data_IF_385059788923
#
_entry.id   IF_385059788923
#
_cell.length_a   1.000
_cell.length_b   1.000
_cell.length_c   1.000
_cell.angle_alpha   90.00
_cell.angle_beta   90.00
_cell.angle_gamma   90.00
#
_symmetry.space_group_name_H-M   'P 1'
#
loop_
_entity.id
_entity.type
_entity.pdbx_description
1 polymer ?
#
# COMPACT_ATOMS: atom_id res chain seq x y z
N UNK A 1 28.99 -35.56 -0.28
CA UNK A 1 27.50 -35.28 -0.93
C UNK A 1 26.95 -34.07 -2.04
N UNK A 2 26.88 -34.48 -3.14
CA UNK A 2 26.65 -34.74 -4.65
C UNK A 2 25.78 -32.89 -4.21
N UNK A 3 26.61 -32.01 -4.92
CA UNK A 3 25.91 -30.93 -4.97
C UNK A 3 24.57 -30.33 -4.72
N UNK A 4 23.39 -30.05 -4.18
CA UNK A 4 22.45 -28.91 -5.16
C UNK A 4 23.16 -27.95 -5.45
N UNK A 5 23.94 -28.04 -6.90
CA UNK A 5 23.98 -27.61 -7.91
C UNK A 5 22.74 -27.12 -8.55
N UNK A 6 21.67 -27.15 -8.24
CA UNK A 6 20.28 -26.28 -8.42
C UNK A 6 20.21 -25.27 -7.51
N UNK A 7 21.01 -24.42 -8.27
CA UNK A 7 20.85 -23.24 -7.74
C UNK A 7 19.23 -22.68 -8.80
N UNK A 8 18.32 -22.15 -7.59
CA UNK A 8 17.49 -22.00 -8.08
C UNK A 8 17.36 -21.32 -9.63
N UNK A 9 16.54 -22.12 -10.48
CA UNK A 9 16.54 -21.78 -12.18
C UNK A 9 15.42 -20.59 -11.89
N UNK A 10 15.76 -19.24 -12.15
CA UNK A 10 14.98 -18.12 -11.93
C UNK A 10 13.57 -18.75 -13.19
N UNK A 11 12.77 -19.48 -12.88
CA UNK A 11 11.94 -19.12 -13.66
C UNK A 11 11.51 -18.31 -14.18
N UNK A 12 10.99 -17.69 -15.38
CA UNK A 12 10.25 -16.37 -15.33
C UNK A 12 8.76 -16.56 -14.92
N UNK A 13 8.34 -15.66 -13.97
CA UNK A 13 7.31 -15.42 -13.33
C UNK A 13 6.01 -15.78 -13.83
N UNK A 14 4.73 -16.54 -13.36
CA UNK A 14 3.51 -15.95 -14.70
C UNK A 14 2.59 -14.74 -14.23
N UNK A 15 2.30 -14.08 -15.24
CA UNK A 15 2.02 -12.58 -15.60
C UNK A 15 1.05 -12.76 -14.36
N UNK A 16 0.48 -13.22 -13.99
CA UNK A 16 -0.90 -13.18 -12.67
C UNK A 16 -0.20 -13.30 -11.37
N UNK A 17 1.15 -13.72 -11.27
CA UNK A 17 2.07 -13.73 -10.07
C UNK A 17 3.07 -12.26 -10.25
N UNK A 18 3.30 -11.89 -11.21
CA UNK A 18 4.06 -10.38 -11.45
C UNK A 18 2.93 -9.76 -10.90
N UNK A 19 1.79 -9.79 -11.40
CA UNK A 19 0.67 -8.58 -11.22
C UNK A 19 0.37 -8.97 -9.62
N UNK A 20 0.25 -9.69 -9.12
CA UNK A 20 -0.06 -10.36 -7.79
C UNK A 20 1.36 -9.29 -6.80
N UNK A 21 2.46 -10.10 -6.96
CA UNK A 21 3.33 -9.57 -6.22
C UNK A 21 3.76 -8.15 -6.68
N UNK A 22 3.74 -7.41 -7.52
CA UNK A 22 3.33 -5.92 -7.63
C UNK A 22 2.28 -5.19 -6.68
N UNK A 23 1.32 -5.82 -6.26
CA UNK A 23 0.04 -5.23 -5.64
C UNK A 23 0.39 -5.40 -3.94
N UNK A 24 1.05 -6.87 -3.83
CA UNK A 24 1.45 -7.00 -2.52
C UNK A 24 2.69 -5.84 -2.15
N UNK A 25 3.55 -5.42 -2.98
CA UNK A 25 4.64 -5.04 -2.52
C UNK A 25 4.22 -3.66 -2.41
N UNK A 26 3.82 -2.99 -3.02
CA UNK A 26 3.09 -1.78 -3.19
C UNK A 26 2.17 -1.38 -1.47
N UNK A 27 1.15 -2.55 -1.02
CA UNK A 27 0.58 -2.79 0.22
C UNK A 27 1.47 -2.53 1.30
N UNK A 28 2.69 -3.77 1.13
CA UNK A 28 3.30 -3.98 2.55
C UNK A 28 4.54 -3.12 2.55
N UNK A 29 5.27 -2.48 1.33
CA UNK A 29 6.11 -1.04 1.50
C UNK A 29 5.99 0.30 0.98
N UNK A 30 5.03 -0.07 -0.04
CA UNK A 30 4.94 1.36 -0.94
C UNK A 30 4.03 2.51 -0.33
N UNK A 31 3.42 2.13 0.51
CA UNK A 31 2.21 2.84 1.13
C UNK A 31 2.74 3.70 2.48
N UNK A 32 3.49 2.89 3.04
CA UNK A 32 4.47 3.03 3.96
C UNK A 32 5.69 4.01 3.59
N UNK A 33 6.63 3.49 2.32
CA UNK A 33 7.47 4.16 1.91
C UNK A 33 6.73 5.98 1.64
N UNK A 34 5.79 6.03 0.87
CA UNK A 34 5.38 7.18 0.26
C UNK A 34 4.76 8.18 1.08
N UNK A 35 4.15 7.46 2.45
CA UNK A 35 3.92 7.78 4.15
C UNK A 35 5.37 8.98 4.27
N UNK A 36 6.26 8.37 4.75
CA UNK A 36 7.75 8.42 5.04
C UNK A 36 7.95 9.77 4.22
N UNK A 37 7.41 9.93 3.07
CA UNK A 37 8.36 10.77 2.10
C UNK A 37 7.64 12.25 2.09
N UNK A 38 6.40 11.69 3.02
CA UNK A 38 5.07 13.00 2.91
C UNK A 38 5.68 14.08 4.02
N UNK A 39 5.73 15.47 3.56
CA UNK A 39 6.06 16.53 4.38
C UNK A 39 5.26 17.13 5.57
N UNK A 40 5.91 17.28 6.37
CA UNK A 40 5.12 18.49 6.96
C UNK A 40 4.44 19.52 6.55
N UNK A 41 3.06 20.26 7.15
CA UNK A 41 2.86 21.16 6.15
C UNK A 41 2.85 22.38 7.60
N UNK A 42 3.43 23.26 7.28
CA UNK A 42 3.24 24.71 8.29
C UNK A 42 2.24 25.92 7.69
N UNK A 43 2.01 26.54 8.61
CA UNK A 43 1.20 27.77 8.09
C UNK A 43 1.89 29.02 8.08
N UNK A 44 2.18 29.83 7.67
CA UNK A 44 2.54 31.16 6.96
C UNK A 44 3.66 31.54 8.07
N UNK A 45 3.21 31.58 9.51
CA UNK A 45 3.79 32.32 10.46
C UNK A 45 4.37 30.94 11.25
N UNK A 46 4.35 29.71 11.05
CA UNK A 46 5.07 28.55 11.69
C UNK A 46 4.61 28.20 12.55
N UNK A 47 3.16 28.78 13.16
CA UNK A 47 2.65 28.53 14.49
C UNK A 47 2.15 27.28 14.28
N UNK A 48 1.23 26.99 13.41
CA UNK A 48 0.67 25.62 13.10
C UNK A 48 1.35 24.89 12.43
N UNK A 49 1.70 23.08 13.06
CA UNK A 49 2.10 22.54 12.15
C UNK A 49 1.37 21.20 11.83
N UNK A 50 1.32 20.73 10.72
CA UNK A 50 0.06 19.49 10.42
C UNK A 50 1.48 18.37 9.87
N UNK A 51 1.44 17.16 10.39
CA UNK A 51 2.01 15.88 10.34
C UNK A 51 1.16 14.34 10.08
N UNK A 52 1.52 13.77 9.25
CA UNK A 52 1.10 12.56 9.32
C UNK A 52 2.01 11.14 10.22
N UNK A 53 1.22 10.36 11.53
CA UNK A 53 1.91 9.57 11.93
C UNK A 53 1.92 8.47 11.03
N UNK A 54 3.34 8.30 10.76
CA UNK A 54 3.97 7.20 9.91
C UNK A 54 3.71 5.36 10.38
N UNK A 55 3.90 5.61 11.42
CA UNK A 55 4.10 4.31 11.85
C UNK A 55 2.61 3.48 12.30
N UNK A 56 1.50 3.64 11.94
CA UNK A 56 0.05 2.70 11.73
C UNK A 56 -0.74 3.55 10.54
N UNK A 57 -1.64 2.48 9.67
CA UNK A 57 -2.08 2.69 9.19
C UNK A 57 -3.31 1.71 9.26
N UNK A 58 -5.04 1.87 8.47
CA UNK A 58 -6.08 0.80 8.77
C UNK A 58 -6.28 0.74 7.41
N UNK A 59 -6.48 -0.57 6.79
CA UNK A 59 -7.56 -0.75 5.61
C UNK A 59 -8.66 -1.83 5.80
N UNK A 60 -9.69 -0.97 5.76
CA UNK A 60 -10.99 -1.52 5.72
C UNK A 60 -11.16 -2.12 4.51
N UNK A 61 -12.04 -3.44 5.28
CA UNK A 61 -11.86 -4.98 3.87
C UNK A 61 -13.57 -3.90 2.91
N UNK A 62 -13.71 -3.78 1.92
CA UNK A 62 -15.03 -3.38 1.46
C UNK A 62 -15.78 -4.36 1.32
N UNK A 63 -16.82 -3.20 1.67
CA UNK A 63 -18.34 -3.99 2.32
C UNK A 63 -18.92 -4.61 1.29
N UNK A 64 -18.86 -4.14 0.21
CA UNK A 64 -19.70 -4.45 -1.49
C UNK A 64 -18.59 -5.44 -2.05
N UNK A 65 -19.05 -6.73 -2.39
CA UNK A 65 -18.43 -7.59 -2.97
C UNK A 65 -17.99 -7.47 -4.70
N UNK A 66 -16.80 -7.58 -5.05
CA UNK A 66 -16.49 -7.52 -6.73
C UNK A 66 -17.67 -7.53 -7.75
N UNK A 67 -18.01 -8.54 -7.78
CA UNK A 67 -19.05 -8.60 -8.52
C UNK A 67 -20.09 -7.35 -8.67
N UNK A 68 -20.86 -7.36 -7.40
CA UNK A 68 -21.76 -6.41 -7.39
C UNK A 68 -21.28 -5.21 -7.74
N UNK A 69 -20.21 -4.82 -7.29
CA UNK A 69 -19.70 -3.81 -8.04
C UNK A 69 -19.36 -3.40 -9.42
N UNK A 70 -19.24 -4.75 -9.98
CA UNK A 70 -19.36 -4.47 -11.44
C UNK A 70 -21.04 -4.41 -12.27
N UNK A 71 -22.03 -4.93 -11.68
CA UNK A 71 -23.49 -4.85 -11.84
C UNK A 71 -23.62 -3.26 -11.61
N UNK A 72 -22.74 -2.88 -10.68
CA UNK A 72 -23.36 -1.18 -10.09
C UNK A 72 -22.72 -0.46 -10.74
N UNK A 73 -21.84 -1.05 -11.58
CA UNK A 73 -20.54 0.08 -12.42
C UNK A 73 -19.96 1.04 -10.98
N UNK A 74 -19.55 0.68 -9.76
CA UNK A 74 -18.75 1.27 -8.80
C UNK A 74 -17.35 1.09 -8.66
N UNK A 75 -16.75 0.87 -8.26
CA UNK A 75 -15.26 0.56 -8.50
C UNK A 75 -15.34 0.09 -6.96
N UNK A 76 -14.10 -0.78 -7.07
CA UNK A 76 -14.19 -1.38 -6.08
C UNK A 76 -12.56 -1.52 -5.19
N UNK A 77 -13.35 -0.97 -3.92
CA UNK A 77 -11.63 0.00 -3.47
C UNK A 77 -12.07 -0.11 -1.74
N UNK A 78 -10.91 0.09 -1.14
CA UNK A 78 -11.25 0.03 0.51
C UNK A 78 -10.50 1.40 0.79
N UNK A 79 -10.84 1.85 2.00
CA UNK A 79 -10.73 2.62 2.20
C UNK A 79 -9.32 2.54 3.21
N UNK A 80 -8.39 3.86 3.18
CA UNK A 80 -7.16 3.97 4.01
C UNK A 80 -6.96 4.84 5.28
N UNK A 81 -7.23 4.64 6.37
CA UNK A 81 -7.50 5.52 7.54
C UNK A 81 -5.85 5.32 8.15
N UNK A 82 -5.72 7.15 8.31
CA UNK A 82 -4.15 7.62 8.33
C UNK A 82 -4.82 8.53 9.58
N UNK A 83 -3.54 7.88 11.32
CA UNK A 83 -3.60 8.99 12.01
C UNK A 83 -2.45 10.01 11.69
N UNK A 84 -3.11 11.58 12.08
CA UNK A 84 -2.39 12.92 11.92
C UNK A 84 -2.74 13.55 13.01
N UNK A 85 -1.73 14.92 12.98
CA UNK A 85 -1.77 16.02 13.81
C UNK A 85 -1.36 17.05 13.59
N UNK A 86 -2.10 17.97 14.62
CA UNK A 86 -2.10 19.53 14.10
C UNK A 86 -1.21 19.76 15.71
N UNK A 87 -0.58 20.41 15.57
CA UNK A 87 0.47 20.91 16.44
C UNK A 87 0.66 22.38 16.33
#
# INVERSE_FOLDING_TARGET
MLGDENGEMSTIPGLNQIQFEGFFGFMDRGLTEERYKFPKIEDTEQEIEFQLFVETYQLVEPLIKERDTVYESLTYSSELYVSAGLI
#
